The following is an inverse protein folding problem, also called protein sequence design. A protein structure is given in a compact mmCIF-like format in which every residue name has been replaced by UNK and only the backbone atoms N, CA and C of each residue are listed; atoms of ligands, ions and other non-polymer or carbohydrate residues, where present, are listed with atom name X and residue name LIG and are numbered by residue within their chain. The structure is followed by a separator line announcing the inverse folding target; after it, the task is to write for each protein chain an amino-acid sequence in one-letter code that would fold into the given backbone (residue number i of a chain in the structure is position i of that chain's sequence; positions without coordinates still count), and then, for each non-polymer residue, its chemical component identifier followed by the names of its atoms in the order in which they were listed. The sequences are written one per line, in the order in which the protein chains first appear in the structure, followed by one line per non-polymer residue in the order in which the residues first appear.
data_IF_409605287237
#
_entry.id   IF_409605287237
#
_cell.length_a   1.000
_cell.length_b   1.000
_cell.length_c   1.000
_cell.angle_alpha   90.00
_cell.angle_beta   90.00
_cell.angle_gamma   90.00
#
_symmetry.space_group_name_H-M   'P 1'
#
loop_
_entity.id
_entity.type
_entity.pdbx_description
1 polymer ?
#
# COMPACT_ATOMS: atom_id res chain seq x y z
N UNK A 1 -19.41 3.34 21.11
CA UNK A 1 -18.46 4.33 20.94
C UNK A 1 -16.85 3.89 20.17
N UNK A 2 -16.15 3.19 21.06
CA UNK A 2 -14.93 2.66 20.61
C UNK A 2 -14.75 1.40 19.25
N UNK A 3 -15.91 0.79 19.60
CA UNK A 3 -16.45 -0.22 18.13
C UNK A 3 -16.16 0.97 16.46
N UNK A 4 -17.02 1.78 16.93
CA UNK A 4 -17.44 2.98 15.40
C UNK A 4 -15.84 3.36 14.91
N UNK A 5 -15.00 3.92 15.95
CA UNK A 5 -13.67 4.90 16.38
C UNK A 5 -12.30 3.10 15.30
N UNK A 6 -12.88 1.89 15.58
CA UNK A 6 -11.67 0.85 15.36
C UNK A 6 -12.22 0.39 13.96
N UNK A 7 -14.05 0.71 13.25
CA UNK A 7 -14.35 0.24 12.23
C UNK A 7 -13.71 1.29 10.83
N UNK A 8 -13.90 2.06 11.85
CA UNK A 8 -13.15 3.77 11.08
C UNK A 8 -11.84 3.47 10.20
N UNK A 9 -11.18 3.68 11.21
CA UNK A 9 -9.57 3.02 11.20
C UNK A 9 -9.24 2.03 10.37
N UNK A 10 -10.15 1.04 10.51
CA UNK A 10 -10.25 0.09 9.37
C UNK A 10 -10.26 0.27 8.35
N UNK A 11 -11.09 1.03 7.67
CA UNK A 11 -11.41 1.27 6.53
C UNK A 11 -10.72 2.18 5.75
N UNK A 12 -10.22 3.16 6.57
CA UNK A 12 -9.03 3.67 6.28
C UNK A 12 -7.87 3.39 5.97
N UNK A 13 -7.53 2.57 6.86
CA UNK A 13 -6.01 1.74 6.52
C UNK A 13 -6.25 1.05 5.18
N UNK A 14 -7.50 0.06 5.07
CA UNK A 14 -8.15 -0.52 3.72
C UNK A 14 -8.00 0.10 2.38
N UNK A 15 -7.95 1.43 2.85
CA UNK A 15 -8.39 2.65 1.51
C UNK A 15 -6.87 2.35 1.09
N UNK A 16 -6.04 3.07 2.16
CA UNK A 16 -4.71 2.83 2.09
C UNK A 16 -3.99 2.36 1.34
N UNK A 17 -4.16 0.87 1.92
CA UNK A 17 -3.66 -0.47 1.24
C UNK A 17 -3.97 -0.35 -0.02
N UNK A 18 -5.20 -0.45 -0.48
CA UNK A 18 -5.85 -0.67 -1.90
C UNK A 18 -5.12 0.39 -2.91
N UNK A 19 -5.17 1.62 -2.98
CA UNK A 19 -4.23 2.99 -3.10
C UNK A 19 -2.87 2.49 -3.43
N UNK A 20 -1.88 2.17 -2.48
CA UNK A 20 -1.28 1.49 -2.86
C UNK A 20 -0.83 0.03 -3.67
N UNK A 21 -1.68 -1.05 -3.60
CA UNK A 21 -1.56 -1.78 -4.47
C UNK A 21 -1.99 -1.44 -5.99
N UNK A 22 -3.04 -0.81 -5.99
CA UNK A 22 -3.28 0.25 -7.31
C UNK A 22 -2.67 0.66 -8.08
N UNK A 23 -1.90 1.92 -6.96
CA UNK A 23 -0.72 2.22 -7.73
C UNK A 23 0.92 1.76 -8.17
N UNK A 24 1.35 0.78 -7.77
CA UNK A 24 2.40 -0.25 -7.80
C UNK A 24 1.89 -0.79 -9.29
N UNK A 25 1.34 -1.09 -10.09
CA UNK A 25 1.26 -1.44 -11.25
C UNK A 25 1.75 -0.53 -11.99
N UNK A 26 1.20 0.87 -12.13
CA UNK A 26 1.84 1.77 -12.78
C UNK A 26 3.54 2.36 -12.69
N UNK A 27 4.01 2.49 -11.80
CA UNK A 27 5.49 2.28 -11.49
C UNK A 27 6.05 0.91 -11.95
N UNK A 28 5.53 -0.24 -12.28
CA UNK A 28 6.36 -1.42 -13.11
C UNK A 28 6.08 -1.60 -13.93
N UNK A 29 4.75 -1.24 -14.43
CA UNK A 29 4.80 -0.39 -16.22
C UNK A 29 5.34 0.42 -16.81
N UNK A 30 5.41 1.41 -15.65
CA UNK A 30 6.88 2.60 -16.34
C UNK A 30 8.59 2.08 -16.33
N UNK A 31 8.77 1.19 -15.42
CA UNK A 31 9.99 0.87 -15.29
C UNK A 31 10.08 0.01 -16.28
N UNK A 32 9.32 -0.59 -16.87
CA UNK A 32 9.71 -1.38 -18.21
C UNK A 32 9.47 -0.80 -19.26
N UNK A 33 8.84 0.18 -19.20
CA UNK A 33 9.20 1.40 -20.37
C UNK A 33 10.29 2.05 -20.60
N UNK A 34 10.92 2.21 -19.25
CA UNK A 34 12.43 2.95 -19.38
C UNK A 34 13.77 2.54 -20.29
N UNK A 35 13.28 1.80 -21.07
CA UNK A 35 14.56 1.46 -22.10
C UNK A 35 15.93 1.48 -21.09
N UNK A 36 16.87 2.43 -21.79
CA UNK A 36 17.75 2.24 -21.24
C UNK A 36 18.80 3.18 -20.28
N UNK A 37 17.89 3.94 -20.26
CA UNK A 37 17.54 4.96 -19.18
C UNK A 37 18.44 4.23 -17.63
N UNK A 38 19.30 4.34 -16.77
CA UNK A 38 19.51 3.72 -15.80
C UNK A 38 19.29 4.70 -14.38
N UNK A 39 19.32 5.87 -14.94
CA UNK A 39 18.38 7.15 -13.22
C UNK A 39 17.18 6.79 -13.47
N UNK A 40 16.24 6.55 -14.89
CA UNK A 40 15.35 6.62 -14.71
C UNK A 40 14.67 5.38 -13.84
N UNK A 41 15.26 4.39 -13.76
CA UNK A 41 14.81 3.13 -13.87
C UNK A 41 15.44 3.20 -12.27
N UNK A 42 16.57 3.77 -11.89
CA UNK A 42 17.22 3.56 -10.22
C UNK A 42 16.29 4.64 -9.42
N UNK A 43 15.61 5.19 -10.08
CA UNK A 43 14.68 6.32 -9.32
C UNK A 43 12.98 5.37 -9.43
N UNK A 44 12.54 4.89 -10.54
CA UNK A 44 11.40 4.25 -10.57
C UNK A 44 11.35 3.29 -9.35
N UNK A 45 12.35 2.07 -9.50
CA UNK A 45 12.67 1.04 -8.61
C UNK A 45 12.61 1.56 -6.98
N UNK A 46 13.40 2.22 -7.04
CA UNK A 46 12.83 2.87 -5.29
C UNK A 46 11.78 3.53 -4.74
N UNK A 47 11.37 4.60 -5.67
CA UNK A 47 9.91 4.68 -5.64
C UNK A 47 8.76 3.64 -5.41
N UNK A 48 9.18 2.24 -6.34
CA UNK A 48 8.55 1.04 -6.28
C UNK A 48 8.52 0.40 -4.65
N UNK A 49 10.01 0.32 -4.20
CA UNK A 49 10.26 -0.49 -3.46
C UNK A 49 9.45 0.47 -2.08
N UNK A 50 9.28 1.83 -2.05
CA UNK A 50 9.13 2.20 -0.82
C UNK A 50 7.40 2.38 -0.92
N UNK A 51 6.77 2.62 -1.66
CA UNK A 51 5.49 2.07 -2.33
C UNK A 51 5.39 0.71 -1.71
N UNK A 52 5.94 -0.49 -2.21
CA UNK A 52 5.69 -1.82 -1.42
C UNK A 52 5.59 -1.95 -0.32
N UNK A 53 6.96 -1.56 0.16
CA UNK A 53 6.73 -1.60 1.99
C UNK A 53 5.44 -0.60 2.47
N UNK A 54 5.56 0.61 2.52
CA UNK A 54 4.23 1.26 2.96
C UNK A 54 2.90 0.83 2.61
N UNK A 55 2.58 -0.05 1.67
CA UNK A 55 1.44 -0.84 1.66
C UNK A 55 1.54 -1.88 1.89
N UNK A 56 2.65 -2.90 2.57
CA UNK A 56 2.73 -4.29 3.49
C UNK A 56 2.47 -3.44 4.33
N UNK A 57 3.01 -2.25 4.71
CA UNK A 57 2.85 -2.38 6.45
C UNK A 57 1.52 -1.57 6.81
N UNK A 58 0.58 -0.79 5.77
CA UNK A 58 -0.57 -1.10 6.15
C UNK A 58 -1.66 -1.80 5.68
N UNK A 59 -1.33 -2.61 4.78
CA UNK A 59 -2.08 -4.33 5.02
C UNK A 59 -1.99 -4.92 6.28
N UNK A 60 -0.87 -4.86 7.22
CA UNK A 60 -0.48 -5.32 8.55
C UNK A 60 -1.50 -4.22 9.97
N UNK A 61 -1.86 -3.37 9.71
CA UNK A 61 -2.46 -2.85 10.19
C UNK A 61 -4.13 -2.98 10.25
N UNK A 62 -4.12 -2.86 8.62
CA UNK A 62 -5.67 -2.97 8.56
C UNK A 62 -6.09 -4.47 8.73
N UNK A 63 -5.39 -5.46 8.76
CA UNK A 63 -5.12 -6.62 9.07
C UNK A 63 -5.61 -7.00 10.27
N UNK A 64 -4.72 -5.96 11.42
CA UNK A 64 -4.83 -6.49 12.87
C UNK A 64 -6.19 -5.35 13.17
N UNK A 65 -6.58 -4.65 12.81
CA UNK A 65 -7.95 -4.03 13.06
C UNK A 65 -8.92 -4.82 12.60
N UNK A 66 -8.78 -5.54 11.64
CA UNK A 66 -9.99 -6.73 10.97
C UNK A 66 -10.05 -7.82 11.86
N UNK A 67 -9.24 -7.89 12.23
CA UNK A 67 -8.80 -9.73 13.53
C UNK A 67 -9.74 -8.95 14.77
N UNK A 68 -9.33 -7.90 15.34
CA UNK A 68 -10.05 -7.68 16.49
C UNK A 68 -10.87 -6.84 16.43
N UNK A 69 -11.64 -6.50 14.73
CA UNK A 69 -13.26 -6.24 15.32
C UNK A 69 -14.32 -7.92 14.49
N UNK A 70 -13.30 -8.76 14.36
CA UNK A 70 -13.89 -10.21 14.20
C UNK A 70 -13.89 -11.25 15.45
N UNK A 71 -13.17 -10.74 16.74
CA UNK A 71 -13.56 -10.86 17.93
C UNK A 71 -14.47 -9.97 18.70
N UNK A 72 -14.79 -9.46 18.21
CA UNK A 72 -16.05 -8.66 18.81
C UNK A 72 -17.50 -8.54 18.26
#
# INVERSE_FOLDING_TARGET
MLYVWIKSFHVVFVIAWMATVFYLPRILVNLAEAGEEPAVKARLLLMGRRLYKFGHNMFGIAFLFGLTLWQG
#
